data_IF_030797988585
#
_entry.id   IF_030797988585
#
_cell.length_a   1.000
_cell.length_b   1.000
_cell.length_c   1.000
_cell.angle_alpha   90.00
_cell.angle_beta   90.00
_cell.angle_gamma   90.00
#
_symmetry.space_group_name_H-M   'P 1'
#
loop_
_entity.id
_entity.type
_entity.pdbx_description
1 polymer ?
#
# COMPACT_ATOMS: atom_id res chain seq x y z
N UNK A 1 -33.61 27.46 -5.24
CA UNK A 1 -33.98 26.45 -4.35
C UNK A 1 -33.73 25.49 -4.27
N UNK A 2 -32.85 25.54 -2.88
CA UNK A 2 -32.14 23.80 -2.64
C UNK A 2 -33.24 23.16 -1.96
N UNK A 3 -33.77 22.02 -2.02
CA UNK A 3 -34.67 21.15 -1.52
C UNK A 3 -33.47 20.40 -0.43
N UNK A 4 -34.24 20.05 0.23
CA UNK A 4 -33.58 19.58 1.58
C UNK A 4 -33.11 18.24 1.17
N UNK A 5 -31.58 17.80 1.91
CA UNK A 5 -31.06 16.40 1.03
C UNK A 5 -31.73 14.98 2.20
N UNK A 6 -32.06 14.03 1.28
CA UNK A 6 -32.11 12.78 1.53
C UNK A 6 -31.15 12.03 2.57
N UNK A 7 -31.77 11.86 3.37
CA UNK A 7 -31.08 11.34 4.74
C UNK A 7 -30.60 9.93 4.06
N UNK A 8 -29.39 10.05 4.47
CA UNK A 8 -28.57 8.91 4.04
C UNK A 8 -28.94 7.24 4.56
N UNK A 9 -29.18 6.80 3.91
CA UNK A 9 -29.87 5.20 4.28
C UNK A 9 -28.84 4.55 5.35
N UNK A 10 -28.85 4.33 6.39
CA UNK A 10 -28.88 3.49 7.48
C UNK A 10 -27.32 2.58 7.02
N UNK A 11 -27.86 1.66 5.79
CA UNK A 11 -27.02 1.23 4.91
C UNK A 11 -25.72 1.15 4.47
N UNK A 12 -25.86 2.81 3.90
CA UNK A 12 -24.97 3.49 3.45
C UNK A 12 -23.72 3.52 4.23
N UNK A 13 -23.96 3.97 5.71
CA UNK A 13 -23.31 4.45 6.79
C UNK A 13 -22.78 3.15 7.26
N UNK A 14 -23.32 1.63 7.48
CA UNK A 14 -22.86 0.46 8.11
C UNK A 14 -21.22 0.26 6.87
N UNK A 15 -21.52 0.51 5.67
CA UNK A 15 -21.00 -0.29 4.58
C UNK A 15 -19.79 0.96 5.27
N UNK A 16 -19.89 2.23 4.83
CA UNK A 16 -18.83 3.17 4.99
C UNK A 16 -17.96 2.76 6.30
N UNK A 17 -18.83 2.43 7.60
CA UNK A 17 -17.57 2.03 8.82
C UNK A 17 -17.44 0.57 8.56
N UNK A 18 -17.75 -0.64 8.00
CA UNK A 18 -17.08 -1.80 7.62
C UNK A 18 -15.78 -1.42 7.06
N UNK A 19 -15.57 0.05 5.68
CA UNK A 19 -14.50 0.04 4.94
C UNK A 19 -13.59 0.26 5.66
N UNK A 20 -14.07 1.81 6.58
CA UNK A 20 -12.72 2.48 7.96
C UNK A 20 -12.92 1.28 8.41
N UNK A 21 -13.62 0.52 9.42
CA UNK A 21 -13.23 -0.51 10.02
C UNK A 21 -12.07 -1.54 9.42
N UNK A 22 -12.33 -1.89 7.76
CA UNK A 22 -11.14 -2.86 7.38
C UNK A 22 -10.33 -2.33 7.32
N UNK A 23 -9.64 -0.91 7.53
CA UNK A 23 -8.70 -0.46 6.90
C UNK A 23 -8.17 0.21 8.33
N UNK A 24 -8.76 0.66 9.64
CA UNK A 24 -8.99 0.80 10.75
C UNK A 24 -8.39 0.09 11.64
N UNK A 25 -8.71 -1.11 12.01
CA UNK A 25 -8.54 -2.53 12.24
C UNK A 25 -7.00 -3.25 12.35
N UNK A 26 -6.42 -2.60 11.30
CA UNK A 26 -4.71 -3.37 11.23
C UNK A 26 -4.01 -2.27 11.92
N UNK A 27 -4.26 -0.98 11.61
CA UNK A 27 -3.45 -0.10 11.95
C UNK A 27 -3.62 -0.10 13.45
N UNK A 28 -5.10 -0.16 14.20
CA UNK A 28 -5.13 -0.55 15.49
C UNK A 28 -4.71 -1.68 16.48
N UNK A 29 -5.06 -2.78 15.41
CA UNK A 29 -4.23 -3.63 16.10
C UNK A 29 -3.23 -4.33 16.31
N UNK A 30 -1.78 -3.68 15.09
CA UNK A 30 -1.07 -3.48 15.17
C UNK A 30 -0.34 -2.96 16.52
N UNK A 31 -0.66 -1.45 16.57
CA UNK A 31 0.02 -0.39 17.37
C UNK A 31 -0.78 -0.90 18.74
N UNK A 32 -2.06 -1.41 19.29
CA UNK A 32 -1.95 -1.96 20.64
C UNK A 32 -1.54 -3.47 21.14
N UNK A 33 -1.56 -4.04 19.70
CA UNK A 33 -0.89 -5.61 20.69
C UNK A 33 0.64 -5.04 21.20
N UNK A 34 1.17 -4.30 20.21
CA UNK A 34 2.77 -3.97 20.46
C UNK A 34 2.77 -3.22 21.84
N UNK A 35 1.75 -1.91 22.03
CA UNK A 35 1.98 -1.23 23.39
C UNK A 35 1.59 -2.19 24.46
N UNK A 36 0.18 -3.12 24.35
CA UNK A 36 -0.19 -4.11 25.32
C UNK A 36 1.21 -4.81 25.63
N UNK A 37 2.10 -5.57 24.92
CA UNK A 37 2.74 -6.48 24.63
C UNK A 37 4.03 -5.85 25.53
N UNK A 38 4.01 -4.64 25.41
CA UNK A 38 5.20 -3.90 26.23
C UNK A 38 4.96 -3.18 27.39
N UNK A 39 3.74 -3.04 28.11
CA UNK A 39 3.14 -3.18 29.17
C UNK A 39 3.30 -4.28 29.98
N UNK A 40 3.22 -5.43 29.08
CA UNK A 40 2.39 -6.95 29.80
C UNK A 40 4.05 -7.15 30.14
N UNK A 41 5.34 -6.80 29.76
CA UNK A 41 6.77 -7.09 29.79
C UNK A 41 7.73 -6.75 30.80
N UNK A 42 6.72 -5.41 31.01
CA UNK A 42 7.37 -4.02 31.68
C UNK A 42 9.00 -3.84 30.81
N UNK A 43 9.29 -4.06 29.94
CA UNK A 43 10.28 -3.83 29.24
C UNK A 43 10.14 -3.63 27.55
N UNK A 44 10.75 -2.35 27.03
CA UNK A 44 11.03 -2.14 25.68
C UNK A 44 12.32 -2.75 24.93
N UNK A 45 12.28 -4.04 25.43
CA UNK A 45 13.67 -5.06 24.69
C UNK A 45 13.52 -5.59 23.21
N UNK A 46 11.83 -6.13 23.31
CA UNK A 46 11.04 -6.45 22.55
C UNK A 46 10.97 -5.45 21.23
N UNK A 47 11.24 -3.84 21.41
CA UNK A 47 10.95 -2.89 20.79
C UNK A 47 12.11 -2.64 19.94
N UNK A 48 13.18 -3.22 20.24
CA UNK A 48 14.82 -2.87 20.20
C UNK A 48 15.14 -4.15 19.31
N UNK A 49 14.61 -4.97 19.04
CA UNK A 49 15.03 -6.62 18.35
C UNK A 49 13.89 -6.18 16.57
N UNK A 50 13.72 -5.22 16.57
CA UNK A 50 12.85 -4.73 15.39
C UNK A 50 14.27 -4.09 14.55
N UNK A 51 14.65 -4.64 13.34
CA UNK A 51 15.48 -4.62 11.88
C UNK A 51 14.90 -3.19 11.29
N UNK A 52 15.67 -2.11 11.38
CA UNK A 52 15.40 -1.12 10.28
C UNK A 52 14.57 -1.07 9.19
N UNK A 53 14.86 -2.34 8.23
CA UNK A 53 13.81 -2.80 6.85
C UNK A 53 12.82 -3.08 7.74
N UNK A 54 12.10 -4.21 9.08
CA UNK A 54 10.93 -4.17 9.56
C UNK A 54 10.07 -2.75 9.87
N UNK A 55 10.86 -2.03 10.68
CA UNK A 55 10.29 -0.48 10.72
C UNK A 55 10.09 0.46 9.33
N UNK A 56 10.76 0.33 8.22
CA UNK A 56 10.59 0.92 7.17
C UNK A 56 9.12 0.42 6.28
N UNK A 57 9.49 -0.94 6.17
CA UNK A 57 7.96 -1.25 6.31
C UNK A 57 6.81 -1.25 6.63
N UNK A 58 7.15 -1.65 7.63
CA UNK A 58 5.99 -0.75 8.30
C UNK A 58 5.21 0.90 8.18
N UNK A 59 6.38 1.12 8.09
CA UNK A 59 6.06 3.14 7.52
C UNK A 59 5.57 2.82 5.85
N UNK A 60 6.29 2.26 5.36
CA UNK A 60 5.62 2.11 3.88
C UNK A 60 4.00 1.19 3.93
N UNK A 61 3.99 0.16 4.65
CA UNK A 61 2.53 -0.65 4.80
C UNK A 61 1.59 0.64 5.10
N UNK A 62 1.82 1.35 6.44
CA UNK A 62 1.30 2.56 6.69
C UNK A 62 0.60 3.68 5.83
N UNK A 63 1.61 4.40 5.20
CA UNK A 63 1.13 4.88 4.13
C UNK A 63 0.40 4.36 2.62
N UNK A 64 0.40 3.49 2.55
CA UNK A 64 -0.35 2.45 1.46
C UNK A 64 -1.84 2.98 1.98
N UNK A 65 -1.75 1.93 3.53
CA UNK A 65 -3.02 1.97 3.98
C UNK A 65 -3.83 3.45 4.19
N UNK A 66 -3.16 4.05 4.56
CA UNK A 66 -3.79 5.62 4.66
C UNK A 66 -4.25 5.84 3.39
N UNK A 67 -3.64 6.12 2.14
CA UNK A 67 -3.77 6.54 0.66
C UNK A 67 -4.91 5.63 0.29
N UNK A 68 -5.05 4.45 0.82
CA UNK A 68 -6.08 3.51 0.41
C UNK A 68 -7.28 3.88 0.86
N UNK A 69 -7.12 3.84 2.11
CA UNK A 69 -8.62 4.96 3.22
C UNK A 69 -8.60 6.26 2.49
N UNK A 70 -7.76 7.31 2.08
CA UNK A 70 -8.05 8.19 1.51
C UNK A 70 -9.02 7.73 -0.07
N UNK A 71 -8.19 6.85 -0.61
CA UNK A 71 -8.87 6.93 -2.00
C UNK A 71 -10.48 6.14 -2.26
N UNK A 72 -10.19 5.41 -0.85
CA UNK A 72 -11.54 4.92 -0.99
C UNK A 72 -12.55 5.31 -0.57
N UNK A 73 -12.36 6.97 0.50
CA UNK A 73 -13.41 7.78 1.04
C UNK A 73 -13.65 8.86 -0.58
N UNK A 74 -12.58 8.95 -1.08
CA UNK A 74 -12.90 9.75 -2.22
C UNK A 74 -13.56 9.37 -3.02
N UNK A 75 -13.87 7.80 -3.19
CA UNK A 75 -14.58 7.04 -4.57
C UNK A 75 -15.92 6.87 -4.03
N UNK A 76 -16.21 7.62 -2.80
CA UNK A 76 -17.98 7.18 -2.34
C UNK A 76 -19.02 7.77 -2.95
N UNK A 77 -18.07 9.40 -3.59
CA UNK A 77 -19.40 10.08 -4.44
C UNK A 77 -18.96 10.65 -5.05
N UNK A 78 -19.47 11.08 -6.89
CA UNK A 78 -18.81 12.00 -7.75
C UNK A 78 -17.98 13.18 -6.94
N UNK A 79 -19.18 13.83 -6.27
CA UNK A 79 -18.58 15.45 -5.97
C UNK A 79 -17.15 14.92 -5.36
N UNK A 80 -16.80 14.32 -4.12
CA UNK A 80 -16.26 14.44 -3.36
C UNK A 80 -14.27 13.68 -4.36
N UNK A 81 -14.74 12.68 -4.98
CA UNK A 81 -13.66 12.33 -6.51
C UNK A 81 -13.12 13.43 -6.75
N UNK A 82 -14.15 14.33 -7.66
CA UNK A 82 -13.36 15.49 -7.98
C UNK A 82 -13.17 16.67 -7.12
N UNK A 83 -13.69 17.47 -5.90
CA UNK A 83 -13.34 18.03 -5.47
C UNK A 83 -11.70 17.33 -4.66
N UNK A 84 -11.52 16.21 -4.65
CA UNK A 84 -9.64 15.39 -3.93
C UNK A 84 -8.93 15.12 -4.77
N UNK A 85 -9.63 14.36 -6.04
CA UNK A 85 -8.68 13.92 -7.01
C UNK A 85 -8.55 14.91 -8.06
N UNK A 86 -9.85 14.82 -9.30
CA UNK A 86 -9.61 15.31 -10.47
C UNK A 86 -9.71 16.84 -10.59
N UNK A 87 -9.84 17.86 -9.24
CA UNK A 87 -10.12 19.13 -9.28
C UNK A 87 -10.95 20.07 -11.04
N UNK A 88 -12.15 19.13 -11.43
CA UNK A 88 -12.33 19.30 -12.60
C UNK A 88 -13.90 20.38 -12.30
N UNK A 89 -13.56 21.17 -13.44
CA UNK A 89 -14.58 22.09 -13.21
C UNK A 89 -16.12 21.32 -13.04
N UNK A 90 -17.01 22.64 -11.94
CA UNK A 90 -18.41 21.91 -11.28
C UNK A 90 -19.19 21.60 -12.93
N UNK A 91 -18.87 22.18 -14.23
CA UNK A 91 -19.97 22.06 -15.29
C UNK A 91 -19.27 20.65 -15.80
N UNK A 92 -18.00 20.31 -15.65
CA UNK A 92 -17.84 18.52 -15.79
C UNK A 92 -18.07 17.64 -15.14
N UNK A 93 -19.14 16.52 -15.67
CA UNK A 93 -19.15 15.58 -15.04
C UNK A 93 -18.33 14.12 -15.04
N UNK A 94 -18.14 13.90 -13.74
CA UNK A 94 -16.84 13.17 -13.36
C UNK A 94 -17.65 11.35 -14.55
N UNK A 95 -16.37 11.05 -14.46
CA UNK A 95 -16.46 9.68 -15.10
C UNK A 95 -16.81 8.76 -14.09
N UNK A 96 -17.87 8.03 -14.25
CA UNK A 96 -18.31 6.82 -13.60
C UNK A 96 -17.38 5.74 -13.76
N UNK A 97 -16.06 5.32 -15.10
CA UNK A 97 -15.28 4.76 -15.08
C UNK A 97 -14.36 5.13 -14.08
N UNK A 98 -13.99 6.01 -13.76
CA UNK A 98 -12.72 6.65 -12.87
C UNK A 98 -12.95 6.40 -11.36
N UNK A 99 -14.53 6.57 -10.93
CA UNK A 99 -14.59 6.05 -9.56
C UNK A 99 -14.43 4.86 -9.70
N UNK A 100 -14.11 3.98 -10.43
CA UNK A 100 -13.92 2.19 -10.24
C UNK A 100 -12.29 1.58 -10.32
N UNK A 101 -12.17 2.58 -11.54
CA UNK A 101 -10.21 2.76 -11.29
C UNK A 101 -9.94 3.32 -10.13
N UNK A 102 -10.39 4.49 -9.40
CA UNK A 102 -10.28 4.43 -7.98
C UNK A 102 -10.43 3.78 -7.21
N UNK A 103 -11.38 2.84 -6.85
CA UNK A 103 -11.90 1.92 -5.73
C UNK A 103 -10.34 0.82 -6.50
N UNK A 104 -10.35 -0.30 -7.36
CA UNK A 104 -9.57 -0.38 -7.85
C UNK A 104 -7.61 -0.72 -7.00
N UNK A 105 -7.44 0.62 -7.49
CA UNK A 105 -6.22 1.29 -6.62
C UNK A 105 -6.25 1.51 -5.59
N UNK A 106 -7.13 1.88 -4.33
CA UNK A 106 -7.15 1.57 -3.05
C UNK A 106 -7.04 0.39 -2.84
N UNK A 107 -7.87 -0.83 -3.20
CA UNK A 107 -7.76 -2.19 -2.97
C UNK A 107 -6.49 -2.15 -3.28
N UNK A 108 -6.03 -2.24 -4.44
CA UNK A 108 -4.33 -2.79 -4.75
C UNK A 108 -3.14 -2.11 -3.19
N UNK A 109 -3.55 -0.73 -3.16
CA UNK A 109 -2.89 -0.23 -2.03
C UNK A 109 -3.58 -0.42 -0.79
N UNK A 110 -4.38 -1.17 -0.26
CA UNK A 110 -4.78 -1.67 0.88
C UNK A 110 -3.75 -3.26 1.05
N UNK A 111 -4.34 -4.10 -0.65
CA UNK A 111 -3.60 -5.52 -0.85
C UNK A 111 -1.83 -5.38 -0.12
N UNK A 112 -1.51 -4.30 -0.64
CA UNK A 112 -0.01 -4.24 -1.13
C UNK A 112 0.59 -3.47 0.55
N UNK A 113 -0.06 -2.48 1.07
CA UNK A 113 0.01 -2.40 2.38
C UNK A 113 0.01 -3.55 3.83
N UNK A 114 -1.30 -4.65 3.09
CA UNK A 114 -1.14 -5.75 4.44
C UNK A 114 0.19 -6.55 4.16
N UNK A 115 0.25 -6.98 2.91
CA UNK A 115 1.02 -7.59 2.27
C UNK A 115 2.84 -7.42 2.65
N UNK A 116 3.31 -6.00 3.14
CA UNK A 116 4.25 -5.51 3.28
C UNK A 116 3.95 -5.40 5.11
N UNK A 117 3.22 -5.40 5.22
CA UNK A 117 3.17 -5.01 6.77
C UNK A 117 2.90 -6.48 8.03
N UNK A 118 2.34 -7.70 6.60
CA UNK A 118 2.22 -8.83 7.83
C UNK A 118 3.46 -9.68 8.46
N UNK A 119 4.77 -9.68 6.89
CA UNK A 119 6.09 -10.75 7.64
C UNK A 119 6.54 -10.28 8.76
N UNK A 120 6.99 -8.75 8.97
CA UNK A 120 7.64 -8.65 9.44
C UNK A 120 6.87 -8.53 11.39
N UNK A 121 5.69 -8.47 11.37
CA UNK A 121 4.58 -8.53 12.48
C UNK A 121 4.48 -10.07 12.88
N UNK A 122 4.52 -10.93 11.58
CA UNK A 122 4.34 -12.62 11.97
C UNK A 122 5.64 -13.33 12.30
N UNK A 123 6.50 -12.90 12.04
CA UNK A 123 8.33 -13.10 12.32
C UNK A 123 8.33 -12.84 13.82
N UNK A 124 7.67 -11.67 14.78
CA UNK A 124 8.04 -11.01 15.97
C UNK A 124 7.15 -11.48 16.82
N UNK A 125 6.07 -12.11 16.33
CA UNK A 125 4.56 -12.65 16.78
C UNK A 125 5.04 -14.16 17.94
N UNK A 126 6.51 -14.39 17.60
CA UNK A 126 6.16 -15.83 18.04
C UNK A 126 5.33 -17.37 17.89
N UNK A 127 5.03 -17.20 16.59
CA UNK A 127 4.16 -18.45 15.93
C UNK A 127 4.79 -19.07 16.02
N UNK A 128 4.12 -20.40 16.03
CA UNK A 128 4.55 -21.75 15.99
C UNK A 128 4.83 -21.86 13.87
N UNK A 129 5.36 -22.97 13.92
CA UNK A 129 5.73 -23.45 12.62
C UNK A 129 4.28 -23.77 11.57
N UNK A 130 3.68 -24.16 12.01
CA UNK A 130 2.45 -24.82 11.25
C UNK A 130 1.58 -23.34 11.25
N UNK A 131 1.38 -22.30 12.21
CA UNK A 131 0.61 -20.68 11.81
C UNK A 131 1.57 -20.16 11.10
N UNK A 132 3.06 -20.33 11.34
CA UNK A 132 3.79 -19.38 9.80
C UNK A 132 3.76 -19.83 8.96
N UNK A 133 3.04 -20.87 8.75
CA UNK A 133 2.91 -21.95 6.95
C UNK A 133 1.38 -21.52 6.80
N UNK A 134 0.75 -21.43 7.92
CA UNK A 134 -0.95 -20.63 7.27
C UNK A 134 -0.81 -18.81 6.62
N UNK A 135 0.01 -18.23 7.74
CA UNK A 135 0.30 -16.86 6.96
C UNK A 135 1.28 -16.86 5.82
N UNK A 136 2.24 -17.65 5.49
CA UNK A 136 2.52 -17.18 3.98
C UNK A 136 1.68 -18.06 3.09
N UNK A 137 0.87 -19.38 3.33
CA UNK A 137 -0.21 -19.68 2.60
C UNK A 137 -0.85 -17.95 1.96
N UNK A 138 -1.34 -17.37 3.07
CA UNK A 138 -2.39 -16.16 2.84
C UNK A 138 -1.54 -15.24 2.10
N UNK A 139 -0.44 -15.02 2.68
CA UNK A 139 0.26 -14.30 1.68
C UNK A 139 0.36 -14.20 0.56
N UNK A 140 0.91 -15.87 -0.22
CA UNK A 140 0.90 -16.13 -1.25
C UNK A 140 -0.96 -15.78 -2.41
N UNK A 141 -1.76 -15.94 -1.22
CA UNK A 141 -3.56 -16.20 -1.82
C UNK A 141 -3.59 -14.16 -2.00
N UNK A 142 -2.99 -13.61 -1.10
CA UNK A 142 -3.45 -12.31 -0.90
C UNK A 142 -2.59 -11.41 -2.26
N UNK A 143 -1.01 -11.62 -2.38
CA UNK A 143 -0.36 -11.83 -3.84
C UNK A 143 -1.12 -11.52 -5.26
N UNK A 144 -1.40 -13.08 -4.93
CA UNK A 144 -2.15 -13.76 -6.17
C UNK A 144 -3.15 -12.83 -6.55
N UNK A 145 -4.52 -12.33 -5.51
CA UNK A 145 -5.46 -11.44 -5.42
C UNK A 145 -4.61 -10.28 -6.25
N UNK A 146 -3.84 -9.64 -5.22
CA UNK A 146 -3.34 -8.12 -5.84
C UNK A 146 -2.88 -8.12 -7.45
N UNK A 147 -2.01 -9.52 -7.71
CA UNK A 147 -1.66 -9.31 -9.03
C UNK A 147 -2.72 -9.32 -10.02
N UNK A 148 -4.23 -10.03 -10.11
CA UNK A 148 -5.06 -9.81 -10.84
C UNK A 148 -5.62 -8.78 -10.65
N UNK A 149 -6.02 -8.05 -9.45
CA UNK A 149 -6.54 -6.52 -9.62
C UNK A 149 -5.58 -5.65 -10.45
N UNK A 150 -4.02 -5.93 -10.08
CA UNK A 150 -3.10 -4.58 -10.98
C UNK A 150 -2.91 -5.50 -12.65
N UNK A 151 -3.39 -6.27 -13.12
CA UNK A 151 -3.24 -6.34 -14.41
C UNK A 151 -4.51 -6.12 -15.00
N UNK A 152 -5.67 -6.36 -14.25
CA UNK A 152 -6.76 -5.73 -14.55
C UNK A 152 -7.29 -3.68 -14.58
N UNK A 153 -6.45 -3.43 -14.07
CA UNK A 153 -5.79 -1.62 -14.10
C UNK A 153 -5.69 -1.51 -14.64
N UNK A 154 -3.82 -2.33 -15.25
CA UNK A 154 -3.36 -2.21 -16.64
C UNK A 154 -3.92 -2.47 -17.62
N UNK A 155 -5.05 -3.39 -17.76
CA UNK A 155 -5.75 -3.41 -19.18
C UNK A 155 -6.65 -2.53 -19.85
N UNK A 156 -7.49 -2.10 -18.35
CA UNK A 156 -8.33 -1.33 -18.75
C UNK A 156 -8.17 0.14 -18.48
N UNK A 157 -6.75 0.51 -18.20
CA UNK A 157 -6.11 1.98 -18.11
C UNK A 157 -5.69 2.63 -19.46
N UNK A 158 -6.07 3.80 -19.31
CA UNK A 158 -5.54 4.28 -20.70
C UNK A 158 -4.10 4.26 -21.28
N UNK A 159 -3.70 4.85 -22.81
CA UNK A 159 -2.11 4.79 -22.87
C UNK A 159 -1.17 5.29 -21.79
N UNK A 160 -1.78 7.30 -21.35
CA UNK A 160 -0.71 7.82 -20.60
C UNK A 160 -0.56 6.88 -19.06
N UNK A 161 -1.40 6.14 -18.49
CA UNK A 161 -1.64 5.01 -17.15
C UNK A 161 -0.59 3.90 -17.76
N UNK A 162 -0.56 3.87 -18.83
CA UNK A 162 -0.15 2.35 -19.21
C UNK A 162 1.43 2.88 -19.18
N UNK A 163 1.54 4.01 -20.28
CA UNK A 163 3.07 4.72 -19.66
C UNK A 163 3.52 4.95 -18.60
N UNK A 164 2.97 5.27 -17.67
CA UNK A 164 3.16 5.56 -16.41
C UNK A 164 4.11 4.41 -15.63
N UNK A 165 2.92 3.24 -16.07
CA UNK A 165 3.59 1.91 -14.95
C UNK A 165 4.55 1.32 -15.92
N UNK A 166 4.35 1.34 -16.97
CA UNK A 166 6.01 0.88 -17.88
C UNK A 166 7.43 1.42 -17.24
N UNK A 167 7.09 2.78 -17.23
CA UNK A 167 7.99 3.89 -17.19
C UNK A 167 9.01 3.76 -15.79
N UNK A 168 7.83 3.74 -14.33
CA UNK A 168 8.24 3.51 -13.22
C UNK A 168 9.32 1.39 -13.53
N UNK A 169 8.68 0.92 -14.33
CA UNK A 169 9.04 -0.59 -13.98
C UNK A 169 10.31 -0.26 -14.57
N UNK A 170 10.36 0.20 -15.58
CA UNK A 170 11.98 0.16 -16.55
C UNK A 170 12.66 0.81 -15.60
N UNK A 171 12.87 1.89 -14.97
CA UNK A 171 13.40 2.76 -14.12
C UNK A 171 13.96 2.05 -12.68
N UNK A 172 13.18 1.54 -11.87
CA UNK A 172 12.93 0.24 -11.38
C UNK A 172 13.65 -0.60 -11.10
N UNK A 173 13.64 -1.37 -12.64
CA UNK A 173 14.27 -2.25 -13.33
C UNK A 173 15.94 -2.15 -13.42
N UNK A 174 16.45 -0.91 -13.94
CA UNK A 174 17.67 -0.11 -14.59
C UNK A 174 18.43 0.05 -13.19
N UNK A 175 18.04 0.93 -12.29
CA UNK A 175 18.52 1.56 -11.52
C UNK A 175 19.07 0.21 -10.10
N UNK A 176 17.48 -0.82 -9.87
CA UNK A 176 18.01 -1.81 -8.93
C UNK A 176 18.44 -2.78 -9.12
N UNK A 177 18.64 -3.63 -10.53
CA UNK A 177 19.46 -4.47 -10.79
C UNK A 177 20.72 -3.93 -10.77
N UNK A 178 20.90 -2.63 -11.41
CA UNK A 178 22.23 -2.13 -11.55
C UNK A 178 22.80 -2.02 -9.95
N UNK A 179 22.07 -1.78 -8.88
CA UNK A 179 22.52 -1.21 -8.01
C UNK A 179 22.70 -2.94 -7.08
N UNK A 180 21.68 -3.16 -7.24
CA UNK A 180 21.89 -4.73 -6.29
C UNK A 180 23.43 -5.68 -6.82
N UNK A 181 23.32 -5.62 -8.59
CA UNK A 181 24.35 -6.17 -9.07
C UNK A 181 25.90 -5.51 -8.90
N UNK A 182 25.85 -4.21 -8.17
CA UNK A 182 27.30 -3.69 -7.72
C UNK A 182 27.51 -4.20 -6.49
N UNK A 183 26.59 -4.07 -5.37
CA UNK A 183 26.52 -4.48 -3.53
C UNK A 183 26.77 -6.05 -3.57
N UNK A 184 26.01 -7.02 -4.96
CA UNK A 184 26.28 -8.34 -4.83
C UNK A 184 27.61 -8.26 -5.03
N UNK A 185 28.43 -8.25 -5.90
CA UNK A 185 29.87 -8.04 -6.23
C UNK A 185 30.82 -7.71 -5.27
N UNK A 186 30.30 -6.35 -4.89
CA UNK A 186 31.10 -6.08 -3.29
C UNK A 186 30.95 -6.80 -2.11
N UNK A 187 29.70 -7.43 -2.08
CA UNK A 187 29.40 -8.22 -0.52
C UNK A 187 30.50 -9.76 -1.15
N UNK A 188 30.50 -10.15 -2.46
CA UNK A 188 30.67 -11.51 -2.51
C UNK A 188 32.71 -11.11 -3.04
N UNK A 189 33.17 -9.91 -2.71
CA UNK A 189 34.38 -9.73 -2.26
C UNK A 189 34.42 -9.39 -0.93
N UNK A 190 33.27 -9.63 -0.10
CA UNK A 190 33.98 -9.15 1.71
C UNK A 190 34.50 -7.70 1.68
N UNK A 191 33.72 -6.57 1.03
CA UNK A 191 34.01 -5.32 1.02
C UNK A 191 32.51 -4.79 1.83
N UNK A 192 31.56 -5.06 1.73
CA UNK A 192 30.36 -4.77 2.31
C UNK A 192 29.72 -5.87 2.83
N UNK A 193 28.73 -5.27 4.07
CA UNK A 193 28.09 -6.78 4.62
C UNK A 193 26.63 -7.60 3.33
N UNK A 194 26.49 -8.72 3.66
CA UNK A 194 25.82 -9.45 2.86
C UNK A 194 23.95 -8.76 3.49
N UNK A 195 22.62 -8.74 2.81
CA UNK A 195 21.51 -8.28 3.08
C UNK A 195 20.59 -8.92 3.11
N UNK A 196 19.70 -9.59 3.68
CA UNK A 196 18.88 -10.47 3.69
C UNK A 196 17.81 -9.49 2.68
N UNK A 197 16.80 -10.87 2.15
CA UNK A 197 15.86 -10.69 1.12
C UNK A 197 14.62 -10.09 1.43
N UNK A 198 14.03 -9.64 3.01
CA UNK A 198 13.58 -8.68 3.51
C UNK A 198 13.68 -7.12 3.48
N UNK A 199 15.11 -7.07 3.80
CA UNK A 199 15.64 -5.85 3.74
C UNK A 199 15.58 -5.54 2.22
N UNK A 200 16.07 -6.08 1.21
CA UNK A 200 16.12 -6.05 -0.41
C UNK A 200 14.72 -5.65 -0.87
N UNK A 201 13.52 -6.49 -0.52
CA UNK A 201 12.28 -5.82 -0.28
C UNK A 201 11.84 -4.72 -0.38
N UNK A 202 12.16 -4.19 0.70
CA UNK A 202 11.88 -3.30 1.66
C UNK A 202 12.56 -2.06 0.73
N UNK A 203 13.43 -1.86 0.54
CA UNK A 203 14.21 -1.54 -0.75
C UNK A 203 13.54 -1.18 -1.80
N UNK A 204 13.39 -2.18 -2.43
CA UNK A 204 12.53 -2.35 -3.47
C UNK A 204 11.54 -1.49 -3.61
N UNK A 205 10.26 -1.52 -2.69
CA UNK A 205 9.40 -1.13 -2.55
C UNK A 205 9.07 0.53 -2.18
N UNK A 206 10.14 0.56 -1.36
CA UNK A 206 10.46 2.40 -1.28
C UNK A 206 10.93 3.06 -2.39
N UNK A 207 11.61 2.41 -3.35
CA UNK A 207 11.90 2.68 -4.48
C UNK A 207 11.20 3.13 -5.38
N UNK A 208 10.42 2.05 -5.63
CA UNK A 208 8.78 2.01 -6.53
C UNK A 208 8.05 2.69 -6.57
N UNK A 209 7.76 3.40 -4.97
CA UNK A 209 6.84 4.23 -4.68
C UNK A 209 7.65 5.55 -5.06
N UNK A 210 8.50 5.86 -4.53
CA UNK A 210 9.14 7.54 -5.25
C UNK A 210 9.38 6.88 -6.49
N UNK A 211 9.82 6.35 -7.54
CA UNK A 211 9.93 6.10 -8.50
C UNK A 211 8.49 6.70 -9.15
N UNK A 212 7.26 5.96 -8.87
CA UNK A 212 5.67 5.79 -9.25
C UNK A 212 5.45 7.33 -8.92
N UNK A 213 5.22 7.94 -7.75
CA UNK A 213 5.30 9.03 -7.90
C UNK A 213 5.77 10.53 -8.10
N UNK A 214 7.21 10.58 -8.62
CA UNK A 214 7.82 11.19 -9.47
C UNK A 214 7.70 11.32 -10.80
N UNK A 215 7.29 9.76 -12.03
CA UNK A 215 6.80 9.79 -12.77
C UNK A 215 5.14 10.30 -13.26
N UNK A 216 4.49 10.09 -12.22
CA UNK A 216 3.06 10.34 -12.26
C UNK A 216 2.77 11.66 -11.88
N UNK A 217 3.80 12.41 -11.25
CA UNK A 217 3.56 13.73 -11.04
C UNK A 217 3.95 14.45 -12.63
N UNK A 218 4.92 13.81 -12.80
CA UNK A 218 5.46 14.58 -14.41
C UNK A 218 4.95 14.50 -15.48
N UNK A 219 4.30 13.38 -15.37
CA UNK A 219 3.24 13.26 -16.30
C UNK A 219 1.84 13.78 -16.34
N UNK A 220 1.12 14.60 -14.86
CA UNK A 220 0.33 15.09 -15.21
C UNK A 220 -1.00 14.03 -14.12
N UNK A 221 -0.38 12.99 -14.22
CA UNK A 221 -1.69 12.16 -13.14
C UNK A 221 -1.79 12.78 -11.73
N UNK A 222 -1.25 13.55 -10.92
CA UNK A 222 -1.37 14.06 -9.93
C UNK A 222 -0.88 15.11 -9.84
N UNK A 223 -2.13 16.05 -9.61
CA UNK A 223 -2.28 17.56 -9.47
C UNK A 223 -2.07 17.55 -8.04
N UNK A 224 -0.50 18.14 -8.12
CA UNK A 224 0.39 18.24 -6.57
C UNK A 224 -0.19 19.79 -6.52
#
# INVERSE_FOLDING_TARGET
>A
MNGPDAPATTRNLWRRMLIAGAIGAPIGGVAGYFVGRALKRGSIAPLLDWTLADLCSLLIALTLLISAGYAAWATTSRKRWNEMVEKQPAETEVDPAALVEGRRGALVAALGGLLIMIPPIAAHAGLGTEMRSVVAFALGALLLVECLINWRIWKDGDELARAVIAQTGALCFWVLQLGLFIWAALARLDLVAEVDSWTLMTILMGAYLVTSVTISVRRGLVNV
#
